data_IF_383454485386
#
_entry.id   IF_383454485386
#
_cell.length_a   1.000
_cell.length_b   1.000
_cell.length_c   1.000
_cell.angle_alpha   90.00
_cell.angle_beta   90.00
_cell.angle_gamma   90.00
#
_symmetry.space_group_name_H-M   'P 1'
#
loop_
_entity.id
_entity.type
_entity.pdbx_description
1 polymer ?
#
# COMPACT_ATOMS: atom_id res chain seq x y z
N UNK A 1 1.66 -13.29 -12.23
CA UNK A 1 3.24 -13.67 -11.56
C UNK A 1 3.31 -13.27 -10.34
N UNK A 2 3.21 -11.79 -9.82
CA UNK A 2 3.30 -11.70 -8.45
C UNK A 2 2.38 -12.48 -7.36
N UNK A 3 0.99 -12.89 -7.82
CA UNK A 3 0.38 -13.88 -7.23
C UNK A 3 1.09 -15.42 -7.41
N UNK A 4 1.04 -15.84 -8.68
CA UNK A 4 1.85 -16.97 -8.53
C UNK A 4 3.29 -17.23 -7.38
N UNK A 5 3.88 -15.93 -7.80
CA UNK A 5 5.43 -16.64 -6.81
C UNK A 5 4.51 -16.46 -5.10
N UNK A 6 3.96 -15.55 -4.89
CA UNK A 6 3.36 -15.22 -3.43
C UNK A 6 2.39 -17.05 -2.99
N UNK A 7 1.82 -17.53 -3.68
CA UNK A 7 1.26 -18.37 -3.74
C UNK A 7 2.49 -19.97 -3.27
N UNK A 8 3.41 -19.62 -4.14
CA UNK A 8 4.68 -21.04 -4.32
C UNK A 8 5.11 -20.53 -2.58
N UNK A 9 5.79 -19.33 -2.48
CA UNK A 9 5.97 -18.92 -1.65
C UNK A 9 5.34 -19.28 -0.06
N UNK A 10 4.32 -19.03 0.17
CA UNK A 10 3.42 -18.54 1.04
C UNK A 10 3.33 -20.11 1.37
N UNK A 11 2.69 -20.80 0.09
CA UNK A 11 2.71 -22.87 1.01
C UNK A 11 3.90 -23.27 1.41
N UNK A 12 5.61 -22.86 1.29
CA UNK A 12 6.00 -23.30 1.45
C UNK A 12 6.70 -23.05 2.97
N UNK A 13 6.66 -21.53 2.93
CA UNK A 13 7.48 -21.00 4.27
C UNK A 13 6.44 -19.99 5.21
N UNK A 14 4.99 -19.33 4.88
CA UNK A 14 4.29 -18.63 5.66
C UNK A 14 2.98 -19.41 5.38
N UNK A 15 2.06 -20.83 5.93
CA UNK A 15 1.26 -21.16 5.70
C UNK A 15 0.16 -20.48 6.31
N UNK A 16 0.62 -19.15 7.34
CA UNK A 16 -0.30 -19.18 8.34
C UNK A 16 -0.98 -17.78 7.70
N UNK A 17 -0.37 -17.52 6.62
CA UNK A 17 -0.81 -16.45 5.63
C UNK A 17 -1.77 -16.39 4.41
N UNK A 18 -2.13 -17.75 4.72
CA UNK A 18 -2.94 -18.24 3.61
C UNK A 18 -4.17 -17.95 2.95
N UNK A 19 -4.98 -18.04 4.25
CA UNK A 19 -6.60 -17.97 4.36
C UNK A 19 -6.64 -16.33 4.01
N UNK A 20 -5.71 -15.51 4.67
CA UNK A 20 -6.28 -13.94 4.61
C UNK A 20 -5.55 -13.08 3.26
N UNK A 21 -4.41 -14.21 2.68
CA UNK A 21 -4.15 -14.02 1.34
C UNK A 21 -5.26 -14.43 0.22
N UNK A 22 -5.69 -15.63 0.57
CA UNK A 22 -6.84 -15.83 -0.66
C UNK A 22 -8.29 -15.34 -0.49
N UNK A 23 -8.70 -14.53 0.90
CA UNK A 23 -9.69 -13.51 1.27
C UNK A 23 -9.23 -12.60 0.18
N UNK A 24 -8.22 -11.63 0.40
CA UNK A 24 -7.77 -10.58 -0.17
C UNK A 24 -7.80 -10.17 -1.26
N UNK A 25 -7.13 -11.57 -1.84
CA UNK A 25 -6.82 -11.55 -3.44
C UNK A 25 -8.01 -11.01 -4.76
N UNK A 26 -9.11 -11.50 -4.57
CA UNK A 26 -10.44 -10.93 -5.41
C UNK A 26 -10.36 -9.73 -5.41
N UNK A 27 -10.27 -9.18 -4.18
CA UNK A 27 -10.34 -7.47 -4.06
C UNK A 27 -8.73 -6.60 -4.90
N UNK A 28 -7.64 -7.26 -4.27
CA UNK A 28 -6.35 -6.71 -4.76
C UNK A 28 -6.68 -7.00 -6.39
N UNK A 29 -7.28 -8.11 -7.19
CA UNK A 29 -7.20 -8.51 -8.48
C UNK A 29 -8.14 -7.41 -8.97
N UNK A 30 -9.09 -6.76 -8.74
CA UNK A 30 -10.10 -5.80 -9.32
C UNK A 30 -9.69 -4.22 -8.75
N UNK A 31 -8.94 -4.12 -7.93
CA UNK A 31 -8.12 -3.06 -7.78
C UNK A 31 -9.65 -2.43 -6.61
N UNK A 32 -10.10 -3.41 -5.51
CA UNK A 32 -10.89 -2.80 -5.06
C UNK A 32 -10.46 -3.03 -3.81
N UNK A 33 -9.19 -3.47 -3.27
CA UNK A 33 -8.51 -3.75 -1.93
C UNK A 33 -8.58 -2.75 -0.69
N UNK A 34 -8.43 -1.16 -0.83
CA UNK A 34 -8.94 -0.32 -0.76
C UNK A 34 -10.05 -0.15 0.41
N UNK A 35 -11.52 -0.31 -0.65
CA UNK A 35 -12.67 -1.01 0.11
C UNK A 35 -12.90 -1.79 0.59
N UNK A 36 -12.49 -2.81 0.44
CA UNK A 36 -12.22 -4.06 1.02
C UNK A 36 -12.17 -4.13 2.44
N UNK A 37 -10.49 -3.52 2.54
CA UNK A 37 -10.27 -3.31 4.13
C UNK A 37 -11.25 -2.22 4.96
N UNK A 38 -11.60 -1.38 4.36
CA UNK A 38 -12.83 -0.06 4.89
C UNK A 38 -14.09 -0.77 5.19
N UNK A 39 -14.47 -1.89 4.58
CA UNK A 39 -15.38 -2.74 4.84
C UNK A 39 -15.30 -4.17 5.85
N UNK A 40 -13.98 -4.70 5.84
CA UNK A 40 -13.35 -5.47 7.19
C UNK A 40 -13.49 -4.66 8.69
N UNK A 41 -13.50 -3.17 8.96
CA UNK A 41 -13.43 -2.69 9.72
C UNK A 41 -11.59 -3.25 9.97
N UNK A 42 -10.37 -3.02 8.54
CA UNK A 42 -9.50 -3.35 9.33
C UNK A 42 -8.71 -2.05 9.84
N UNK A 43 -7.75 -2.45 10.88
CA UNK A 43 -7.26 -1.26 11.38
C UNK A 43 -5.46 -1.18 10.11
N UNK A 44 -4.84 -0.10 9.98
CA UNK A 44 -3.60 -0.32 9.26
C UNK A 44 -2.60 -0.71 10.17
N UNK A 45 -2.73 0.06 11.66
CA UNK A 45 -1.96 0.35 12.55
C UNK A 45 -2.10 -0.75 13.60
N UNK A 46 -3.12 -1.46 13.73
CA UNK A 46 -3.23 -2.16 14.95
C UNK A 46 -3.78 -3.51 14.84
N UNK A 47 -2.64 -4.18 14.11
CA UNK A 47 -2.61 -5.43 13.65
C UNK A 47 -1.54 -6.54 15.12
N UNK A 48 -2.65 -7.55 15.37
CA UNK A 48 -2.18 -8.46 15.78
C UNK A 48 -1.80 -9.69 14.64
N UNK A 49 -0.47 -10.31 14.66
CA UNK A 49 0.15 -11.22 14.05
C UNK A 49 0.81 -10.71 12.65
N UNK A 50 0.57 -11.52 11.74
CA UNK A 50 1.48 -11.02 10.89
C UNK A 50 0.37 -10.21 9.51
N UNK A 51 0.13 -8.75 9.13
CA UNK A 51 -0.71 -8.24 8.56
C UNK A 51 -0.63 -9.06 7.22
N UNK A 52 -2.02 -8.60 6.52
CA UNK A 52 -2.11 -9.33 4.72
C UNK A 52 -0.73 -9.12 3.67
N UNK A 53 -0.61 -9.61 3.21
CA UNK A 53 0.60 -10.18 2.24
C UNK A 53 0.14 -8.60 1.12
N UNK A 54 -1.43 -8.50 1.26
CA UNK A 54 -1.74 -7.94 -0.18
C UNK A 54 -2.26 -6.40 0.44
N UNK A 55 -2.07 -5.99 1.53
CA UNK A 55 -2.21 -4.66 2.52
C UNK A 55 -1.67 -3.68 1.60
N UNK A 56 -0.64 -3.51 1.02
CA UNK A 56 0.16 -2.34 0.78
C UNK A 56 -0.68 -2.13 -0.92
N UNK A 57 -1.53 -2.99 -1.17
CA UNK A 57 -1.95 -2.87 -2.66
C UNK A 57 -3.26 -1.61 -2.30
N UNK A 58 -3.87 -1.62 -1.00
CA UNK A 58 -4.88 -0.59 -1.00
C UNK A 58 -4.38 0.82 -1.90
N UNK A 59 -3.36 1.35 -1.87
CA UNK A 59 -2.94 2.49 -2.50
C UNK A 59 -2.30 2.16 -4.28
N UNK A 60 -2.28 1.08 -4.92
CA UNK A 60 -2.67 1.17 -5.96
C UNK A 60 -4.29 1.10 -6.09
N UNK A 61 -4.51 0.38 -5.47
CA UNK A 61 -6.55 0.30 -5.82
C UNK A 61 -6.93 1.85 -6.15
N UNK A 62 -6.27 2.83 -5.32
CA UNK A 62 -7.00 4.25 -5.05
C UNK A 62 -6.66 4.63 -6.55
N UNK A 63 -5.11 4.09 -6.95
CA UNK A 63 -4.92 4.77 -7.99
C UNK A 63 -5.65 4.20 -9.50
N UNK A 64 -5.57 3.02 -9.18
CA UNK A 64 -6.32 1.86 -10.63
C UNK A 64 -7.58 2.64 -10.66
N UNK A 65 -8.57 3.19 -9.30
CA UNK A 65 -9.66 3.65 -9.88
C UNK A 65 -9.52 5.34 -10.31
N UNK A 66 -8.67 6.32 -10.37
CA UNK A 66 -8.33 7.44 -10.60
C UNK A 66 -8.26 6.56 -12.13
N UNK A 67 -7.14 6.03 -12.72
CA UNK A 67 -6.80 5.75 -14.09
C UNK A 67 -8.39 5.26 -14.56
N UNK A 68 -8.84 4.87 -14.22
CA UNK A 68 -10.25 4.60 -14.92
C UNK A 68 -10.60 5.64 -15.02
N UNK A 69 -11.40 6.50 -13.99
CA UNK A 69 -11.83 7.43 -13.92
C UNK A 69 -12.00 8.54 -14.62
N UNK A 70 -10.42 8.86 -14.36
CA UNK A 70 -10.18 10.33 -14.95
C UNK A 70 -10.17 10.81 -16.47
N UNK A 71 -9.40 9.58 -17.05
CA UNK A 71 -9.45 9.68 -18.93
C UNK A 71 -10.82 9.34 -19.40
N UNK A 72 -12.10 8.72 -18.64
CA UNK A 72 -13.30 8.27 -18.66
C UNK A 72 -13.94 9.61 -18.57
N UNK A 73 -13.79 10.39 -17.73
CA UNK A 73 -14.23 11.92 -17.25
C UNK A 73 -13.71 12.96 -18.42
N UNK A 74 -11.99 12.76 -18.35
CA UNK A 74 -11.88 13.55 -19.56
C UNK A 74 -12.65 13.37 -20.78
N UNK A 75 -12.74 12.71 -21.43
CA UNK A 75 -13.27 11.74 -22.79
C UNK A 75 -14.73 12.40 -22.91
N UNK A 76 -15.23 11.91 -22.25
CA UNK A 76 -16.59 12.95 -21.97
C UNK A 76 -17.23 14.42 -22.20
N UNK A 77 -16.06 14.94 -20.91
CA UNK A 77 -16.12 16.34 -20.97
C UNK A 77 -15.42 17.23 -22.38
N UNK A 78 -14.27 16.55 -22.55
CA UNK A 78 -13.35 17.20 -23.71
C UNK A 78 -13.87 17.95 -25.05
N UNK A 79 -15.15 17.33 -25.64
CA UNK A 79 -15.95 17.96 -26.52
C UNK A 79 -16.88 19.10 -25.95
N UNK A 80 -16.77 19.35 -24.84
CA UNK A 80 -17.85 20.47 -24.38
C UNK A 80 -16.63 21.71 -23.72
N UNK A 81 -15.74 20.85 -22.45
CA UNK A 81 -14.46 21.64 -21.82
C UNK A 81 -13.92 22.22 -22.46
N UNK A 82 -13.37 23.69 -22.39
CA UNK A 82 -11.89 24.02 -22.60
C UNK A 82 -10.91 23.32 -21.78
N UNK A 83 -9.48 23.52 -22.11
CA UNK A 83 -8.71 22.80 -20.78
C UNK A 83 -8.15 23.85 -19.57
N UNK A 84 -9.07 24.93 -19.48
CA UNK A 84 -9.14 25.85 -18.29
C UNK A 84 -9.48 25.20 -17.52
N UNK A 85 -11.13 24.74 -17.78
CA UNK A 85 -12.16 24.23 -16.97
C UNK A 85 -11.95 22.35 -16.28
N UNK A 86 -10.97 21.75 -16.98
CA UNK A 86 -10.84 20.92 -16.85
C UNK A 86 -9.53 20.95 -15.82
N UNK A 87 -8.57 21.84 -15.60
CA UNK A 87 -7.91 22.22 -14.64
C UNK A 87 -8.87 22.55 -13.24
N UNK A 88 -9.98 23.72 -13.58
CA UNK A 88 -10.67 23.97 -12.79
C UNK A 88 -11.31 22.83 -11.96
N UNK A 89 -11.67 21.34 -12.05
CA UNK A 89 -12.72 20.16 -11.76
C UNK A 89 -11.46 19.60 -11.64
N UNK A 90 -9.75 19.08 -12.05
CA UNK A 90 -9.02 19.07 -10.94
C UNK A 90 -8.59 19.81 -9.84
N UNK A 91 -8.97 20.72 -9.65
CA UNK A 91 -8.48 21.59 -8.66
C UNK A 91 -9.87 21.05 -7.37
N UNK A 92 -10.96 21.33 -8.09
CA UNK A 92 -11.93 21.32 -7.38
C UNK A 92 -11.94 19.52 -6.94
N UNK A 93 -11.57 18.52 -7.37
CA UNK A 93 -11.39 17.01 -6.94
C UNK A 93 -10.06 17.50 -6.05
N UNK A 94 -9.21 17.70 -5.80
CA UNK A 94 -8.52 17.97 -4.63
C UNK A 94 -8.59 18.82 -3.73
N UNK A 95 -9.59 19.59 -3.50
CA UNK A 95 -10.41 20.72 -2.77
C UNK A 95 -11.53 19.36 -1.88
N UNK A 96 -11.90 19.18 -2.54
CA UNK A 96 -13.38 18.14 -2.23
C UNK A 96 -12.89 17.01 -1.49
N UNK A 97 -11.51 16.65 -1.96
CA UNK A 97 -11.10 14.99 -1.22
C UNK A 97 -10.58 15.64 0.17
N UNK A 98 -9.74 16.83 0.31
CA UNK A 98 -9.27 17.20 1.89
C UNK A 98 -10.66 17.85 2.41
N UNK A 99 -11.47 18.24 1.78
CA UNK A 99 -12.78 18.24 2.66
C UNK A 99 -13.09 17.12 3.16
N UNK A 100 -13.49 16.01 2.28
CA UNK A 100 -13.88 14.55 2.68
C UNK A 100 -12.88 14.36 3.52
N UNK A 101 -11.51 14.27 3.60
CA UNK A 101 -10.39 14.11 4.82
C UNK A 101 -10.94 14.37 5.99
N UNK A 102 -11.14 15.93 5.83
CA UNK A 102 -11.49 16.65 7.01
C UNK A 102 -12.54 16.25 7.69
N UNK A 103 -13.52 15.81 6.85
CA UNK A 103 -14.97 15.61 7.28
C UNK A 103 -14.85 14.11 7.99
N UNK A 104 -14.24 13.29 7.66
CA UNK A 104 -13.87 12.11 8.23
C UNK A 104 -12.80 11.82 9.34
N UNK A 105 -11.86 13.36 9.68
CA UNK A 105 -10.90 12.63 10.55
C UNK A 105 -11.93 13.80 11.54
N UNK A 106 -12.95 14.32 11.38
CA UNK A 106 -13.40 15.43 12.83
C UNK A 106 -14.64 14.54 13.21
N UNK A 107 -15.76 14.10 12.21
CA UNK A 107 -17.20 13.63 12.06
C UNK A 107 -17.33 11.75 12.48
N UNK A 108 -16.23 11.57 11.86
CA UNK A 108 -15.73 9.86 11.95
C UNK A 108 -15.05 9.53 13.11
N UNK A 109 -14.23 10.20 14.13
CA UNK A 109 -13.82 9.75 15.43
C UNK A 109 -15.13 8.88 16.70
N UNK A 110 -14.73 7.73 16.97
CA UNK A 110 -15.51 6.90 17.84
C UNK A 110 -15.53 7.66 19.15
N UNK A 111 -16.48 7.32 19.90
CA UNK A 111 -16.20 7.72 21.57
C UNK A 111 -14.65 7.48 22.02
N UNK A 112 -13.89 6.35 21.68
CA UNK A 112 -12.64 5.77 22.15
C UNK A 112 -11.24 6.89 21.66
N UNK A 113 -11.86 7.83 20.58
CA UNK A 113 -10.90 8.46 19.94
C UNK A 113 -10.29 7.83 18.97
N UNK A 114 -11.09 6.82 18.03
CA UNK A 114 -10.38 6.36 17.18
C UNK A 114 -10.90 6.67 15.57
N UNK A 115 -10.01 6.63 14.79
CA UNK A 115 -10.15 7.03 13.42
C UNK A 115 -10.79 6.18 12.30
N UNK A 116 -11.94 6.42 11.94
CA UNK A 116 -12.41 5.28 10.96
C UNK A 116 -11.35 5.04 9.67
N UNK A 117 -11.36 3.67 9.44
CA UNK A 117 -10.46 3.35 8.18
C UNK A 117 -10.56 3.63 7.14
N UNK A 118 -11.69 4.33 6.83
CA UNK A 118 -12.03 5.20 5.77
C UNK A 118 -11.17 6.21 5.61
N UNK A 119 -10.99 6.76 6.45
CA UNK A 119 -9.71 7.92 6.66
C UNK A 119 -8.39 7.61 6.33
N UNK A 120 -7.67 6.30 6.26
CA UNK A 120 -6.71 6.14 5.53
C UNK A 120 -6.75 5.53 4.66
N UNK A 121 -7.51 4.50 4.02
CA UNK A 121 -7.95 3.79 3.03
C UNK A 121 -8.40 4.47 1.64
N UNK A 122 -9.49 5.54 2.36
CA UNK A 122 -10.72 6.03 1.40
C UNK A 122 -10.24 6.79 0.27
N UNK A 123 -10.53 6.05 -1.03
CA UNK A 123 -10.15 7.23 -2.30
C UNK A 123 -10.35 8.62 -2.44
N UNK A 124 -11.81 8.94 -1.48
CA UNK A 124 -12.20 10.56 -1.43
C UNK A 124 -11.38 10.77 -0.57
N UNK A 125 -10.37 10.08 0.60
CA UNK A 125 -9.24 10.66 1.35
C UNK A 125 -8.01 11.32 0.78
N UNK A 126 -7.80 10.10 0.15
CA UNK A 126 -6.23 10.02 -0.76
C UNK A 126 -6.74 10.30 -1.93
N UNK A 127 -7.09 11.05 -2.94
CA UNK A 127 -7.20 11.23 -4.26
C UNK A 127 -6.87 12.98 -4.74
N UNK A 128 -6.54 13.48 -3.66
CA UNK A 128 -6.11 15.00 -3.62
C UNK A 128 -4.56 15.08 -4.50
N UNK A 129 -3.71 14.02 -4.20
CA UNK A 129 -2.26 13.85 -5.12
C UNK A 129 -2.46 13.94 -6.35
N UNK A 130 -3.43 13.01 -6.68
CA UNK A 130 -3.32 12.28 -8.00
C UNK A 130 -4.61 13.43 -8.80
N UNK A 131 -5.16 14.18 -8.09
CA UNK A 131 -5.67 15.44 -9.00
C UNK A 131 -5.11 16.96 -8.80
N UNK A 132 -4.26 17.17 -8.00
CA UNK A 132 -3.31 18.19 -8.05
C UNK A 132 -2.12 17.51 -9.39
N UNK A 133 -1.76 16.47 -9.48
CA UNK A 133 -1.12 15.94 -10.29
C UNK A 133 -1.87 16.30 -11.81
N UNK A 134 -2.81 16.05 -11.62
CA UNK A 134 -3.79 16.03 -12.83
C UNK A 134 -3.79 17.55 -13.43
N UNK A 135 -4.45 18.67 -12.22
CA UNK A 135 -4.01 20.22 -12.81
C UNK A 135 -2.82 20.55 -13.29
N UNK A 136 -1.74 20.26 -12.40
CA UNK A 136 -0.04 20.33 -12.92
C UNK A 136 -0.28 20.01 -14.15
N UNK A 137 -0.24 19.10 -14.75
CA UNK A 137 -0.56 18.11 -16.29
C UNK A 137 -1.37 19.40 -17.35
N UNK A 138 -2.23 20.12 -16.88
CA UNK A 138 -2.95 21.17 -17.90
C UNK A 138 -2.03 21.84 -17.91
N UNK A 139 -1.20 22.60 -16.69
CA UNK A 139 -1.12 23.67 -16.36
C UNK A 139 0.67 23.89 -16.90
N UNK A 140 1.33 23.54 -16.25
CA UNK A 140 2.99 22.76 -16.81
C UNK A 140 3.04 22.28 -18.15
N UNK A 141 3.39 22.55 -19.33
CA UNK A 141 3.58 22.16 -20.51
C UNK A 141 5.05 22.19 -20.78
N UNK A 142 6.02 21.15 -20.44
CA UNK A 142 7.06 21.69 -20.89
C UNK A 142 7.51 22.10 -22.27
N UNK A 143 7.02 21.79 -23.09
CA UNK A 143 6.67 22.28 -24.76
C UNK A 143 6.86 23.60 -24.82
N UNK A 144 6.36 24.80 -23.88
CA UNK A 144 5.97 26.10 -23.70
C UNK A 144 7.17 26.84 -22.88
N UNK A 145 7.73 25.94 -22.28
CA UNK A 145 9.32 26.49 -21.26
C UNK A 145 10.64 27.00 -22.20
N UNK A 146 11.04 28.22 -22.05
CA UNK A 146 12.07 28.97 -22.72
C UNK A 146 13.64 27.99 -22.31
N UNK A 147 14.40 27.96 -23.52
CA UNK A 147 15.45 27.07 -23.73
C UNK A 147 16.85 27.68 -22.35
N UNK A 148 16.44 28.95 -22.02
CA UNK A 148 17.45 29.62 -21.34
C UNK A 148 16.55 30.40 -20.27
N UNK A 149 17.28 30.68 -19.16
CA UNK A 149 16.61 31.25 -17.98
C UNK A 149 17.98 32.29 -17.75
N UNK A 150 17.54 33.13 -16.76
CA UNK A 150 18.31 34.13 -15.75
C UNK A 150 18.85 32.98 -15.01
N UNK A 151 20.02 33.76 -13.79
CA UNK A 151 20.44 32.65 -13.02
C UNK A 151 19.66 33.06 -11.94
N UNK A 152 18.80 34.14 -11.39
CA UNK A 152 17.94 34.08 -10.84
C UNK A 152 16.67 33.34 -10.77
N UNK A 153 16.01 32.81 -12.06
CA UNK A 153 15.54 31.92 -12.70
C UNK A 153 15.61 30.20 -11.90
N UNK A 154 16.81 30.61 -12.19
CA UNK A 154 17.42 29.15 -11.93
C UNK A 154 17.84 28.76 -10.54
N UNK A 155 17.93 29.69 -9.58
CA UNK A 155 17.98 29.37 -8.01
C UNK A 155 16.87 28.85 -7.70
N UNK A 156 15.75 30.45 -8.23
CA UNK A 156 14.60 30.13 -7.29
C UNK A 156 14.02 28.62 -7.62
N UNK A 157 13.80 28.23 -8.76
CA UNK A 157 13.36 26.73 -9.00
C UNK A 157 14.25 26.18 -8.75
N UNK A 158 15.45 26.35 -8.52
CA UNK A 158 16.75 24.84 -7.91
C UNK A 158 16.06 24.84 -5.96
N UNK A 159 16.10 26.32 -5.42
CA UNK A 159 15.56 26.27 -4.16
C UNK A 159 13.98 25.95 -3.49
N UNK A 160 13.35 26.42 -4.63
CA UNK A 160 11.79 25.64 -4.26
C UNK A 160 11.78 24.37 -4.76
N UNK A 161 12.01 23.45 -5.28
CA UNK A 161 12.68 21.82 -5.30
C UNK A 161 13.61 20.82 -3.98
N UNK A 162 14.45 22.03 -3.83
CA UNK A 162 15.07 21.66 -2.36
C UNK A 162 14.38 22.18 -1.20
N UNK A 163 13.27 22.84 -0.86
CA UNK A 163 12.70 22.92 -0.02
C UNK A 163 11.47 22.28 -0.42
N UNK A 164 10.80 22.21 -1.18
CA UNK A 164 9.61 20.71 -1.18
C UNK A 164 10.50 19.63 -0.76
N UNK A 165 11.52 18.93 -0.88
CA UNK A 165 12.52 17.64 -0.73
C UNK A 165 12.80 18.28 0.87
N UNK A 166 13.07 19.04 1.56
CA UNK A 166 13.26 19.34 2.84
C UNK A 166 12.20 18.78 3.62
N UNK A 167 10.58 19.38 3.09
CA UNK A 167 9.12 19.37 3.82
C UNK A 167 9.52 17.85 3.54
N UNK A 168 9.24 17.29 2.29
CA UNK A 168 8.78 15.55 2.36
C UNK A 168 9.63 14.98 3.46
N UNK A 169 10.70 15.13 3.34
CA UNK A 169 11.66 14.45 4.62
C UNK A 169 11.61 14.82 6.05
N UNK A 170 11.13 16.28 6.43
CA UNK A 170 10.84 16.41 7.16
C UNK A 170 9.02 15.77 7.24
N UNK A 171 8.54 15.51 7.09
CA UNK A 171 7.09 14.88 6.65
C UNK A 171 7.05 13.04 7.25
N UNK A 172 8.11 12.79 6.68
CA UNK A 172 8.45 11.11 6.91
C UNK A 172 9.45 11.18 8.36
N UNK A 173 9.50 11.88 8.92
CA UNK A 173 10.01 12.04 10.21
C UNK A 173 9.87 13.04 11.88
N UNK A 174 8.72 13.44 11.09
CA UNK A 174 8.13 14.22 12.29
C UNK A 174 6.60 13.67 12.42
N UNK A 175 5.84 13.65 11.61
CA UNK A 175 4.62 13.22 11.35
C UNK A 175 4.05 11.96 11.69
N UNK A 176 3.90 11.92 12.96
CA UNK A 176 3.15 10.72 13.83
C UNK A 176 2.25 10.02 12.91
N UNK A 177 1.83 8.97 12.76
CA UNK A 177 1.42 8.17 11.71
C UNK A 177 -0.21 7.41 12.88
N UNK A 178 0.20 7.82 13.94
CA UNK A 178 -0.82 7.63 15.01
C UNK A 178 -1.55 8.54 15.34
N UNK A 179 -1.36 9.55 15.04
CA UNK A 179 -1.69 10.83 15.64
C UNK A 179 -2.64 11.79 14.63
N UNK A 180 -3.90 12.12 14.76
CA UNK A 180 -4.95 13.38 13.81
C UNK A 180 -4.17 14.20 12.95
N UNK A 181 -2.40 14.77 13.13
CA UNK A 181 -1.81 15.77 12.85
C UNK A 181 -1.70 15.07 11.39
N UNK A 182 -1.33 13.52 11.67
CA UNK A 182 -0.82 12.80 10.23
C UNK A 182 -1.60 12.67 9.17
N UNK A 183 -3.21 12.93 9.63
CA UNK A 183 -4.51 13.12 8.57
C UNK A 183 -4.40 14.50 7.90
N UNK A 184 -4.59 15.00 9.10
CA UNK A 184 -5.34 17.19 8.91
C UNK A 184 -3.87 17.50 8.09
N UNK A 185 -2.92 17.33 8.35
CA UNK A 185 -1.54 18.22 8.04
C UNK A 185 -0.40 17.21 6.98
N UNK A 186 -0.24 16.23 7.43
CA UNK A 186 0.73 15.54 6.91
C UNK A 186 0.38 14.82 5.42
N UNK A 187 -1.01 14.41 4.99
CA UNK A 187 -1.43 14.19 3.67
C UNK A 187 -1.76 15.46 2.77
N UNK A 188 -2.10 16.63 2.76
CA UNK A 188 -2.23 18.01 2.39
C UNK A 188 -0.75 18.29 1.48
N UNK A 189 0.07 18.63 2.84
CA UNK A 189 1.61 18.85 2.98
C UNK A 189 2.30 18.32 1.86
N UNK A 190 2.44 16.55 2.24
CA UNK A 190 3.25 16.10 1.17
C UNK A 190 2.15 16.07 -0.04
N UNK A 191 0.98 15.77 -0.34
CA UNK A 191 0.38 16.09 -1.89
C UNK A 191 0.71 17.46 -2.49
N UNK A 192 0.65 18.80 -1.48
CA UNK A 192 0.89 19.78 -1.91
C UNK A 192 2.75 19.90 -2.42
N UNK A 193 3.73 19.55 -1.54
CA UNK A 193 4.83 19.65 -1.39
C UNK A 193 5.74 18.69 -3.09
N UNK A 194 4.94 17.46 -2.97
CA UNK A 194 5.27 16.83 -4.12
C UNK A 194 4.63 17.36 -5.58
N UNK A 195 3.59 18.14 -5.54
CA UNK A 195 3.48 18.64 -6.60
C UNK A 195 4.46 19.57 -6.98
N UNK A 196 5.05 20.51 -6.15
CA UNK A 196 5.92 21.65 -6.07
C UNK A 196 7.03 21.16 -6.56
N UNK A 197 7.59 20.02 -5.94
CA UNK A 197 8.64 19.61 -6.36
C UNK A 197 8.76 18.70 -7.93
N UNK A 198 7.66 18.10 -8.41
CA UNK A 198 7.42 17.67 -9.54
C UNK A 198 7.27 18.75 -10.84
N UNK A 199 6.83 20.02 -10.15
CA UNK A 199 6.62 21.21 -11.27
C UNK A 199 8.41 21.61 -11.42
N UNK A 200 8.86 21.55 -10.03
CA UNK A 200 10.43 22.12 -10.10
C UNK A 200 11.06 21.88 -10.89
N UNK A 201 11.42 19.99 -10.97
CA UNK A 201 12.09 19.20 -11.44
C UNK A 201 11.89 19.09 -12.84
N UNK A 202 10.47 19.06 -13.54
CA UNK A 202 10.32 19.06 -14.68
C UNK A 202 10.85 20.58 -15.40
N UNK A 203 10.75 21.40 -14.71
CA UNK A 203 11.02 23.33 -15.12
C UNK A 203 12.62 23.24 -15.74
N UNK A 204 13.22 23.28 -16.63
CA UNK A 204 14.40 23.29 -17.45
C UNK A 204 15.44 24.42 -16.60
N UNK A 205 14.81 25.37 -16.14
CA UNK A 205 15.59 25.96 -14.86
C UNK A 205 15.86 25.43 -14.18
N UNK A 206 15.37 24.27 -13.86
CA UNK A 206 15.61 23.45 -12.21
C UNK A 206 17.47 22.88 -12.45
N UNK A 207 17.71 23.25 -11.41
CA UNK A 207 19.66 22.28 -11.35
C UNK A 207 19.70 21.23 -10.42
N UNK A 208 17.73 20.80 -9.81
CA UNK A 208 17.53 19.66 -9.50
C UNK A 208 17.69 18.21 -10.32
N UNK A 209 16.96 19.03 -11.74
CA UNK A 209 16.55 17.92 -12.47
C UNK A 209 18.14 17.20 -13.04
N UNK A 210 19.43 17.40 -12.71
CA UNK A 210 20.66 16.36 -13.16
C UNK A 210 20.72 15.60 -12.02
N UNK A 211 20.57 16.21 -10.50
CA UNK A 211 20.92 15.63 -9.83
C UNK A 211 20.05 14.40 -9.89
N UNK A 212 18.43 14.76 -9.44
CA UNK A 212 17.68 13.79 -9.50
C UNK A 212 17.61 12.51 -11.00
N UNK A 213 18.26 13.46 -12.27
CA UNK A 213 18.33 12.51 -13.26
C UNK A 213 19.96 11.78 -13.68
N UNK A 214 20.64 11.62 -12.26
CA UNK A 214 21.71 10.32 -12.48
C UNK A 214 20.93 9.24 -12.84
N UNK A 215 21.95 8.24 -13.46
CA UNK A 215 22.08 7.18 -13.61
C UNK A 215 21.09 5.64 -12.65
N UNK A 216 21.89 6.14 -11.39
CA UNK A 216 21.45 5.51 -10.70
C UNK A 216 20.06 5.70 -9.84
N UNK A 217 19.30 7.20 -9.58
CA UNK A 217 18.13 7.19 -9.48
C UNK A 217 17.58 6.78 -10.65
N UNK A 218 17.70 7.45 -11.89
CA UNK A 218 16.80 7.04 -12.90
C UNK A 218 16.43 5.32 -12.63
N UNK A 219 17.24 4.44 -12.25
CA UNK A 219 17.08 3.20 -12.51
C UNK A 219 16.00 2.61 -11.13
N UNK A 220 16.25 3.52 -10.52
CA UNK A 220 15.48 3.13 -9.35
C UNK A 220 14.30 3.86 -9.45
N UNK A 221 13.99 4.73 -10.35
CA UNK A 221 12.92 5.17 -10.64
C UNK A 221 12.01 4.47 -11.49
N UNK A 222 12.29 3.95 -12.24
CA UNK A 222 11.89 2.95 -13.88
C UNK A 222 11.26 1.87 -12.74
N UNK A 223 11.71 1.22 -11.70
CA UNK A 223 11.70 0.03 -11.06
C UNK A 223 10.69 0.31 -9.65
N UNK A 224 10.70 1.81 -9.42
CA UNK A 224 9.46 2.22 -8.66
C UNK A 224 7.96 1.24 -7.90
N UNK A 225 7.80 0.72 -9.57
CA UNK A 225 6.38 -0.14 -9.46
C UNK A 225 7.09 -1.49 -8.76
N UNK A 226 7.96 -1.81 -9.33
CA UNK A 226 8.06 -3.15 -9.06
C UNK A 226 8.63 -3.49 -7.37
N UNK A 227 9.58 -2.62 -6.80
CA UNK A 227 10.08 -2.60 -5.89
C UNK A 227 8.55 -2.13 -4.49
N UNK A 228 7.80 -1.40 -4.64
CA UNK A 228 6.56 -1.22 -3.99
C UNK A 228 5.81 -2.41 -4.04
N UNK A 229 5.72 -3.09 -5.22
CA UNK A 229 4.98 -4.76 -5.43
C UNK A 229 5.96 -5.88 -4.36
N UNK A 230 6.90 -5.42 -4.63
CA UNK A 230 7.73 -6.57 -3.73
C UNK A 230 8.16 -6.66 -2.17
N UNK A 231 8.49 -5.32 -1.92
CA UNK A 231 9.07 -4.48 -0.30
C UNK A 231 8.41 -5.43 0.68
N UNK A 232 6.29 -5.06 0.42
CA UNK A 232 5.93 -5.26 1.51
C UNK A 232 6.33 -7.13 1.84
N UNK A 233 5.93 -7.73 0.54
CA UNK A 233 6.03 -8.93 0.70
C UNK A 233 7.30 -9.34 1.16
N UNK A 234 8.25 -9.18 0.64
CA UNK A 234 9.49 -9.30 1.31
C UNK A 234 10.01 -8.94 3.07
N UNK A 235 9.72 -7.94 3.29
CA UNK A 235 9.73 -7.97 4.70
C UNK A 235 8.41 -8.55 5.31
N UNK A 236 7.15 -9.20 5.01
CA UNK A 236 6.22 -9.49 5.89
C UNK A 236 6.63 -11.22 5.80
N UNK A 237 7.52 -11.72 4.87
CA UNK A 237 7.52 -13.09 4.95
C UNK A 237 9.01 -13.26 5.32
N UNK A 238 10.05 -12.18 6.04
CA UNK A 238 11.42 -12.19 6.36
C UNK A 238 11.18 -11.31 7.73
N UNK A 239 10.36 -11.35 8.83
CA UNK A 239 10.98 -11.16 9.92
C UNK A 239 12.00 -11.44 10.71
N UNK A 240 13.04 -10.50 10.87
CA UNK A 240 14.00 -10.66 12.26
C UNK A 240 13.43 -11.25 13.26
N UNK A 241 13.82 -11.96 13.85
CA UNK A 241 13.75 -12.83 15.19
C UNK A 241 12.03 -13.65 15.66
N UNK A 242 11.46 -13.25 14.44
CA UNK A 242 10.26 -14.07 14.48
C UNK A 242 9.84 -15.19 12.92
N UNK A 243 10.45 -14.31 12.01
CA UNK A 243 10.41 -15.79 11.02
C UNK A 243 12.32 -16.05 10.40
N UNK A 244 13.01 -15.34 11.06
CA UNK A 244 14.41 -15.62 10.78
C UNK A 244 15.34 -15.30 11.71
N UNK A 245 15.82 -16.39 12.11
CA UNK A 245 16.72 -16.42 13.83
C UNK A 245 17.62 -16.06 12.96
N UNK A 246 17.99 -14.82 13.06
CA UNK A 246 19.60 -13.93 12.56
C UNK A 246 19.61 -12.80 13.10
N UNK A 247 21.05 -11.56 13.10
CA UNK A 247 20.81 -10.53 13.36
C UNK A 247 19.84 -9.54 12.39
N UNK A 248 19.38 -8.53 13.42
CA UNK A 248 18.46 -7.48 12.31
C UNK A 248 19.13 -7.41 11.05
N UNK A 249 20.13 -6.66 11.17
CA UNK A 249 20.82 -6.12 10.20
C UNK A 249 21.18 -6.91 8.79
N UNK A 250 21.65 -8.86 9.04
CA UNK A 250 21.73 -9.40 8.21
C UNK A 250 20.54 -9.69 7.16
N UNK A 251 19.54 -9.58 8.27
CA UNK A 251 17.96 -9.95 7.52
C UNK A 251 17.66 -8.54 6.94
N UNK A 252 17.75 -7.52 7.66
CA UNK A 252 17.60 -6.47 6.72
C UNK A 252 18.41 -6.36 5.08
N UNK A 253 19.55 -6.47 5.55
CA UNK A 253 20.23 -6.45 4.30
C UNK A 253 20.20 -7.64 3.22
N UNK A 254 19.85 -8.68 3.50
CA UNK A 254 19.14 -10.15 2.52
C UNK A 254 17.77 -9.56 2.19
N UNK A 255 16.81 -8.99 2.91
CA UNK A 255 15.59 -8.27 2.44
C UNK A 255 15.67 -7.31 0.74
N UNK A 256 17.00 -6.54 1.79
CA UNK A 256 17.35 -5.45 0.25
C UNK A 256 17.32 -6.03 -0.97
N UNK A 257 18.61 -7.27 -0.59
CA UNK A 257 19.05 -8.04 -2.06
C UNK A 257 18.27 -8.98 -3.07
N UNK A 258 17.29 -9.04 -1.81
CA UNK A 258 15.79 -10.20 -2.60
C UNK A 258 15.17 -9.38 -3.43
N UNK A 259 14.75 -8.07 -2.07
CA UNK A 259 13.65 -7.06 -3.05
C UNK A 259 13.91 -6.72 -4.68
N UNK A 260 15.56 -6.57 -4.10
CA UNK A 260 16.06 -5.94 -5.76
C UNK A 260 16.00 -6.85 -6.69
N UNK A 261 16.52 -8.28 -6.52
CA UNK A 261 16.62 -9.32 -7.61
C UNK A 261 15.38 -9.62 -8.10
N UNK A 262 14.54 -9.83 -7.22
CA UNK A 262 12.87 -10.03 -7.33
C UNK A 262 12.45 -8.97 -8.63
N UNK A 263 12.99 -7.57 -8.33
CA UNK A 263 12.20 -6.29 -9.01
C UNK A 263 12.47 -6.46 -9.85
N UNK A 264 13.68 -6.36 -9.59
CA UNK A 264 14.80 -6.50 -11.42
C UNK A 264 14.72 -8.01 -12.65
N UNK A 265 14.07 -8.99 -11.94
CA UNK A 265 13.65 -9.96 -12.65
C UNK A 265 11.99 -9.84 -13.25
N UNK A 266 11.56 -9.51 -12.11
CA UNK A 266 10.06 -8.42 -12.83
C UNK A 266 9.72 -7.82 -13.56
N UNK A 267 10.94 -6.43 -13.94
CA UNK A 267 10.68 -5.97 -14.60
C UNK A 267 11.18 -6.18 -15.49
N UNK A 268 12.33 -6.85 -15.90
CA UNK A 268 13.16 -7.30 -17.02
C UNK A 268 11.62 -8.16 -17.88
N UNK A 269 11.43 -9.56 -17.32
CA UNK A 269 10.56 -10.42 -17.81
C UNK A 269 9.32 -10.15 -18.26
N UNK A 270 8.22 -9.65 -17.28
CA UNK A 270 7.14 -9.16 -16.99
C UNK A 270 6.82 -7.46 -17.99
N UNK A 271 7.45 -6.76 -16.41
CA UNK A 271 6.85 -5.40 -17.03
C UNK A 271 7.70 -4.87 -18.09
N UNK A 272 8.55 -4.74 -18.75
CA UNK A 272 8.86 -4.20 -20.04
C UNK A 272 8.17 -5.11 -21.35
N UNK A 273 8.31 -6.15 -21.26
CA UNK A 273 7.54 -7.11 -22.15
C UNK A 273 6.11 -6.31 -22.27
N UNK A 274 5.45 -6.31 -20.94
CA UNK A 274 4.00 -5.76 -21.48
C UNK A 274 3.69 -4.48 -22.20
N UNK A 275 4.64 -3.64 -21.36
CA UNK A 275 4.59 -2.00 -21.77
C UNK A 275 5.09 -2.29 -22.94
N UNK A 276 5.93 -2.48 -23.72
CA UNK A 276 6.51 -3.16 -25.61
C UNK A 276 5.43 -3.63 -25.81
N UNK A 277 4.38 -3.81 -25.15
CA UNK A 277 3.43 -4.60 -26.40
C UNK A 277 2.71 -5.65 -26.32
N UNK A 278 3.70 -6.49 -25.91
CA UNK A 278 4.20 -7.98 -26.15
C UNK A 278 2.50 -8.61 -25.93
N UNK A 279 2.15 -8.55 -25.08
CA UNK A 279 0.49 -8.76 -24.37
C UNK A 279 -0.10 -8.51 -25.92
N UNK A 280 -0.60 -7.66 -26.35
CA UNK A 280 -1.55 -7.29 -27.61
C UNK A 280 -0.77 -8.03 -29.28
N UNK A 281 0.47 -8.31 -28.98
CA UNK A 281 1.08 -9.40 -30.15
C UNK A 281 0.67 -10.12 -29.94
N UNK A 282 0.75 -10.98 -29.05
CA UNK A 282 0.70 -12.08 -28.59
C UNK A 282 -0.71 -12.61 -27.94
N UNK A 283 -1.53 -11.85 -28.07
CA UNK A 283 -3.35 -12.16 -28.10
C UNK A 283 -3.60 -11.67 -29.78
N UNK A 284 -2.98 -11.09 -30.46
CA UNK A 284 -3.55 -11.45 -31.81
C UNK A 284 -2.93 -12.63 -32.24
N UNK A 285 -1.33 -12.85 -31.94
CA UNK A 285 -1.34 -14.55 -32.31
C UNK A 285 -2.42 -15.60 -31.84
N UNK A 286 -2.97 -15.52 -30.83
CA UNK A 286 -3.44 -16.27 -30.24
C UNK A 286 -5.11 -16.65 -31.26
N UNK A 287 -4.96 -15.10 -31.16
CA UNK A 287 -6.75 -15.26 -31.91
C UNK A 287 -6.64 -16.31 -33.01
N UNK A 288 -5.43 -15.58 -33.97
CA UNK A 288 -5.21 -16.76 -35.11
C UNK A 288 -4.97 -18.10 -35.27
N UNK A 289 -4.89 -18.86 -34.41
CA UNK A 289 -4.31 -19.94 -33.75
C UNK A 289 -5.56 -21.12 -34.22
N UNK A 290 -5.57 -22.53 -34.62
CA UNK A 290 -6.82 -22.94 -34.74
C UNK A 290 -7.29 -23.41 -32.99
N UNK A 291 -8.64 -23.68 -33.10
CA UNK A 291 -9.66 -23.96 -31.85
C UNK A 291 -8.80 -24.92 -31.11
N UNK A 292 -8.22 -25.70 -31.46
CA UNK A 292 -7.59 -26.98 -30.94
C UNK A 292 -6.66 -26.47 -30.05
N UNK A 293 -5.47 -25.70 -30.33
CA UNK A 293 -4.43 -24.57 -29.82
C UNK A 293 -4.61 -23.57 -29.13
N UNK A 294 -6.25 -23.17 -29.32
CA UNK A 294 -6.51 -22.54 -28.06
C UNK A 294 -7.02 -22.80 -27.01
N UNK A 295 -7.70 -24.14 -27.24
CA UNK A 295 -8.07 -24.92 -25.91
C UNK A 295 -6.91 -25.26 -25.18
N UNK A 296 -5.78 -25.64 -25.93
CA UNK A 296 -4.38 -26.17 -24.91
C UNK A 296 -3.76 -25.13 -24.32
N UNK A 297 -3.62 -23.76 -25.04
CA UNK A 297 -3.31 -22.40 -24.10
C UNK A 297 -4.16 -22.13 -22.88
N UNK A 298 -5.60 -22.13 -23.08
CA UNK A 298 -6.46 -22.13 -22.18
C UNK A 298 -6.24 -23.53 -21.30
N UNK A 299 -6.26 -24.40 -21.23
CA UNK A 299 -5.63 -25.23 -20.22
C UNK A 299 -4.25 -24.95 -19.05
N UNK A 300 -3.37 -25.07 -20.05
CA UNK A 300 -2.33 -24.72 -19.80
C UNK A 300 -2.23 -23.54 -18.91
N UNK A 301 -3.00 -22.54 -19.13
CA UNK A 301 -3.03 -21.20 -18.42
C UNK A 301 -3.68 -21.33 -17.29
N UNK A 302 -4.72 -22.22 -17.32
CA UNK A 302 -5.54 -22.22 -16.09
C UNK A 302 -4.81 -23.14 -15.01
N UNK A 303 -3.90 -24.63 -15.45
CA UNK A 303 -3.36 -25.07 -14.85
C UNK A 303 -2.18 -24.51 -14.13
N UNK A 304 -1.60 -23.82 -14.81
CA UNK A 304 -0.47 -22.78 -13.85
C UNK A 304 -1.18 -22.09 -12.60
N UNK A 305 -2.53 -21.42 -12.98
CA UNK A 305 -2.88 -21.09 -12.07
C UNK A 305 -3.69 -21.94 -11.10
N UNK A 306 -4.32 -22.80 -11.38
CA UNK A 306 -5.01 -23.77 -10.19
C UNK A 306 -4.32 -24.37 -9.51
N UNK A 307 -2.95 -24.88 -9.67
CA UNK A 307 -2.33 -25.96 -9.26
C UNK A 307 -2.05 -25.29 -7.92
N UNK A 308 -1.23 -23.77 -7.41
CA UNK A 308 -0.65 -23.30 -6.84
C UNK A 308 -1.59 -22.59 -6.06
N UNK A 309 -3.01 -22.40 -6.50
CA UNK A 309 -4.13 -22.30 -5.42
C UNK A 309 -4.98 -23.24 -4.90
N UNK A 310 -5.22 -24.38 -5.64
CA UNK A 310 -5.88 -25.72 -4.70
C UNK A 310 -4.73 -26.33 -3.88
N UNK A 311 -2.88 -26.02 -3.94
CA UNK A 311 -2.21 -26.54 -2.63
C UNK A 311 -2.64 -25.68 -1.73
N UNK A 312 -2.50 -24.34 -2.30
CA UNK A 312 -2.46 -23.19 -1.20
C UNK A 312 -3.54 -23.58 -0.46
N UNK A 313 -4.54 -23.48 -0.90
CA UNK A 313 -6.35 -24.08 0.02
C UNK A 313 -6.05 -25.54 0.46
N UNK A 314 -5.60 -26.72 0.09
CA UNK A 314 -5.17 -27.72 0.81
C UNK A 314 -4.03 -27.89 2.10
N UNK A 315 -3.12 -27.03 2.36
CA UNK A 315 -2.59 -26.81 2.99
C UNK A 315 -3.24 -26.21 4.47
N UNK A 316 -3.87 -25.06 4.03
CA UNK A 316 -4.73 -24.17 4.88
C UNK A 316 -5.57 -25.22 5.67
N UNK A 317 -6.57 -26.22 4.70
CA UNK A 317 -7.05 -27.12 5.34
C UNK A 317 -6.65 -27.94 6.47
N UNK A 318 -5.62 -28.49 5.97
CA UNK A 318 -4.40 -29.23 6.51
C UNK A 318 -3.96 -28.78 7.97
N UNK A 319 -3.91 -27.64 8.08
CA UNK A 319 -3.37 -26.41 9.08
C UNK A 319 -4.15 -25.87 9.96
N UNK A 320 -5.78 -26.17 9.97
CA UNK A 320 -6.91 -25.90 10.61
C UNK A 320 -7.30 -27.11 11.44
N UNK A 321 -7.06 -28.02 10.61
CA UNK A 321 -7.79 -29.79 11.14
C UNK A 321 -6.51 -29.96 12.16
N UNK A 322 -5.31 -29.95 12.17
CA UNK A 322 -4.22 -30.34 13.32
C UNK A 322 -4.28 -29.50 13.77
N UNK A 323 -4.74 -28.10 14.21
CA UNK A 323 -4.73 -27.10 15.21
C UNK A 323 -6.15 -27.07 15.75
N UNK A 324 -7.34 -28.13 15.29
CA UNK A 324 -8.61 -28.67 16.19
C UNK A 324 -8.48 -29.92 16.30
N UNK A 325 -7.17 -30.40 16.25
CA UNK A 325 -7.12 -32.13 16.58
C UNK A 325 -6.55 -32.18 17.75
N UNK A 326 -5.43 -31.42 18.32
CA UNK A 326 -4.35 -31.12 18.95
C UNK A 326 -4.31 -29.65 19.33
N UNK A 327 -4.66 -29.72 21.09
CA UNK A 327 -4.93 -28.90 22.04
C UNK A 327 -3.50 -27.58 22.51
N UNK A 328 -2.65 -28.90 22.19
CA UNK A 328 -0.93 -28.60 22.99
C UNK A 328 -0.23 -28.13 21.24
N UNK A 329 -0.66 -28.05 20.20
CA UNK A 329 -0.24 -27.90 19.02
C UNK A 329 -0.45 -26.05 18.74
N UNK A 330 -1.26 -25.92 19.71
CA UNK A 330 -1.86 -24.29 20.10
C UNK A 330 -0.88 -23.14 20.17
N UNK A 331 0.58 -23.62 20.64
CA UNK A 331 1.16 -22.96 21.37
C UNK A 331 2.40 -22.33 19.84
N UNK A 332 1.64 -22.85 18.41
CA UNK A 332 3.24 -22.77 17.09
C UNK A 332 2.01 -21.74 16.48
N UNK A 333 0.75 -22.34 16.21
CA UNK A 333 0.12 -21.36 15.18
C UNK A 333 -1.18 -21.13 16.00
N UNK A 334 -1.01 -19.58 16.59
CA UNK A 334 -2.26 -18.78 17.17
C UNK A 334 -3.44 -18.69 15.99
N UNK A 335 -4.42 -19.43 15.24
CA UNK A 335 -5.11 -18.84 14.47
C UNK A 335 -6.15 -18.27 15.55
N UNK A 336 -6.50 -17.28 15.73
CA UNK A 336 -7.21 -16.29 16.29
C UNK A 336 -8.74 -16.59 15.51
N UNK A 337 -9.48 -17.15 16.03
CA UNK A 337 -10.89 -17.08 14.89
C UNK A 337 -11.40 -15.80 15.77
N UNK A 338 -12.05 -15.12 14.45
CA UNK A 338 -12.40 -13.85 14.38
C UNK A 338 -13.52 -14.13 15.25
N UNK A 339 -14.69 -15.19 15.35
CA UNK A 339 -15.84 -15.45 15.87
C UNK A 339 -15.95 -15.07 17.67
N UNK A 340 -14.88 -15.24 18.39
CA UNK A 340 -14.52 -15.27 19.44
C UNK A 340 -14.27 -13.45 19.59
N UNK A 341 -15.47 -13.29 20.38
CA UNK A 341 -15.61 -11.62 21.14
C UNK A 341 -14.97 -11.92 22.71
N UNK A 342 -13.73 -10.85 22.60
CA UNK A 342 -13.44 -11.10 23.97
C UNK A 342 -14.09 -10.97 25.25
N UNK A 343 -14.44 -12.14 25.62
CA UNK A 343 -15.38 -11.98 27.01
C UNK A 343 -14.66 -11.80 28.14
N UNK A 344 -14.95 -10.65 28.91
CA UNK A 344 -14.78 -9.39 29.91
C UNK A 344 -14.70 -10.78 30.89
N UNK A 345 -13.30 -10.55 31.06
CA UNK A 345 -12.36 -11.08 32.03
C UNK A 345 -13.05 -10.51 33.19
N UNK A 346 -14.57 -10.84 34.18
CA UNK A 346 -14.45 -10.04 35.48
C UNK A 346 -13.74 -10.48 36.63
N UNK A 347 -13.13 -9.42 36.58
CA UNK A 347 -12.14 -9.68 37.92
C UNK A 347 -13.11 -9.67 39.40
N UNK A 348 -13.67 -11.03 39.50
CA UNK A 348 -14.27 -11.37 40.99
C UNK A 348 -13.62 -12.73 41.71
N UNK A 349 -13.47 -12.21 42.88
CA UNK A 349 -12.91 -13.39 44.22
C UNK A 349 -11.24 -14.06 43.91
N UNK A 350 -10.51 -13.32 44.41
CA UNK A 350 -9.34 -13.73 45.59
C UNK A 350 -10.05 -13.38 46.66
N UNK A 351 -10.73 -14.28 47.46
CA UNK A 351 -10.88 -14.44 48.45
C UNK A 351 -9.66 -14.86 49.33
N UNK A 352 -9.03 -14.16 50.19
CA UNK A 352 -8.09 -14.46 51.20
C UNK A 352 -8.30 -14.62 52.16
N UNK A 353 -8.76 -16.20 52.51
CA UNK A 353 -9.29 -16.43 54.37
C UNK A 353 -7.59 -16.73 54.91
N UNK A 354 -8.38 -15.93 55.94
CA UNK A 354 -7.27 -15.57 56.97
C UNK A 354 -7.79 -15.36 58.07
N UNK A 355 -7.66 -16.18 59.19
CA UNK A 355 -8.76 -16.35 60.27
C UNK A 355 -7.57 -15.51 61.33
N UNK A 356 -8.19 -14.91 62.98
CA UNK A 356 -7.77 -14.21 63.49
C UNK A 356 -7.32 -14.46 64.72
N UNK A 357 -6.60 -12.63 65.39
CA UNK A 357 -6.35 -13.65 66.72
C UNK A 357 -5.97 -11.92 67.21
N UNK A 358 -6.20 -11.26 68.03
CA UNK A 358 -6.33 -9.85 69.07
C UNK A 358 -4.82 -10.17 69.99
N UNK A 359 -4.66 -9.35 70.59
CA UNK A 359 -5.45 -8.27 71.07
C UNK A 359 -4.69 -6.98 71.41
N UNK A 360 -5.19 -5.69 71.45
CA UNK A 360 -5.42 -4.83 72.21
C UNK A 360 -3.55 -4.59 72.58
N UNK A 361 -3.35 -3.01 72.57
CA UNK A 361 -2.94 -1.98 73.47
C UNK A 361 -2.73 -0.73 73.22
N UNK A 362 -3.65 0.33 74.07
CA UNK A 362 -3.63 1.97 73.90
C UNK A 362 -2.13 2.47 74.21
N UNK A 363 -2.02 3.52 73.69
CA UNK A 363 -2.03 4.98 74.31
C UNK A 363 -1.28 6.20 74.11
N UNK A 364 -2.27 7.06 73.17
CA UNK A 364 -1.35 8.30 73.84
C UNK A 364 -0.07 8.50 74.00
N UNK A 365 0.13 9.99 72.50
CA UNK A 365 0.28 11.26 72.76
C UNK A 365 0.18 11.62 71.63
#
# INVERSE_FOLDING_TARGET
FMVFVILVFVALWAPDTIERFLEDLPWASVGLSNWWFIFKDYDYFAQLGRPSLLQHTWSLAIEAQFYAFWPLLISLLAPTLMLKRMQVLAVAGAVLSWIALLWVATAGVNSYGEYPPALYFGTHTHSSGLFLGAALAVFWKPRNFKSRYTISVERAFTLVGIASLAILAWALTQVDQITGDYYLIGFPITALATTVLIASVVHPASRLSKVLGMPLLQWIGTRSYGLYLWHWIVIQVMRPGLDVDAPAYMVYTFQILVMLAITEISYRLIETPIRRGYIAKTWVKIKAQSPRTKRWIAVMATTVFAIPLTTASAISSNAVTIAHNDPLAVGKVVILDPSISPTRVSSSSLTSTASPDEPTEERQV
#
